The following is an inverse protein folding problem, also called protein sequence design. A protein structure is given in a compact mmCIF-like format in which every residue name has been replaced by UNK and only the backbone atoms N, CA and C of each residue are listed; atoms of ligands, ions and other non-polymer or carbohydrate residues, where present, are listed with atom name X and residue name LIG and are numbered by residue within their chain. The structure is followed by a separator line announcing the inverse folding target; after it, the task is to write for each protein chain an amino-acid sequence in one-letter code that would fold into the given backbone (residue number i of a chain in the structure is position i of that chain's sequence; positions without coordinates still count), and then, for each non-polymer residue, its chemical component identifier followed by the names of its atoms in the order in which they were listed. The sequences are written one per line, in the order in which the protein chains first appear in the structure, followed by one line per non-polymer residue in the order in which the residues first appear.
data_IF_871448750671
#
_entry.id   IF_871448750671
#
_cell.length_a   1.000
_cell.length_b   1.000
_cell.length_c   1.000
_cell.angle_alpha   90.00
_cell.angle_beta   90.00
_cell.angle_gamma   90.00
#
_symmetry.space_group_name_H-M   'P 1'
#
loop_
_entity.id
_entity.type
_entity.pdbx_description
1 polymer ?
#
# COMPACT_ATOMS: atom_id res chain seq x y z
N UNK A 1 11.72 -8.10 8.02
CA UNK A 1 10.61 -6.97 8.13
C UNK A 1 11.72 -5.81 7.26
N UNK A 2 10.81 -5.16 6.45
CA UNK A 2 10.95 -4.86 5.03
C UNK A 2 10.29 -3.33 4.90
N UNK A 3 10.64 -2.23 5.67
CA UNK A 3 10.20 -0.99 5.85
C UNK A 3 10.40 0.06 4.70
N UNK A 4 9.64 0.63 3.55
CA UNK A 4 9.47 1.29 3.00
C UNK A 4 8.99 2.41 2.70
N UNK A 5 9.45 3.75 2.08
CA UNK A 5 8.38 4.90 2.07
C UNK A 5 7.55 4.85 1.02
N UNK A 6 6.07 4.67 1.41
CA UNK A 6 5.11 5.17 0.16
C UNK A 6 4.26 6.11 0.75
N UNK A 7 3.90 6.81 -0.31
CA UNK A 7 3.41 8.01 -0.83
C UNK A 7 2.49 7.82 -0.07
N UNK A 8 1.03 8.33 0.61
CA UNK A 8 -0.15 8.85 0.34
C UNK A 8 -0.95 9.74 -0.57
N UNK A 9 -2.46 9.32 -0.16
CA UNK A 9 -3.16 10.11 -1.32
C UNK A 9 -3.05 11.75 -1.26
N UNK A 10 -2.70 12.26 -0.19
CA UNK A 10 -1.88 13.56 0.21
C UNK A 10 -0.84 14.09 -0.34
N UNK A 11 -0.30 13.17 -0.87
CA UNK A 11 1.51 13.13 -1.20
C UNK A 11 2.66 13.50 -0.01
N UNK A 12 2.24 12.55 1.20
CA UNK A 12 3.13 13.06 1.65
C UNK A 12 3.68 11.54 2.49
N UNK A 13 4.67 11.04 2.53
CA UNK A 13 5.47 10.16 3.08
C UNK A 13 5.25 9.08 4.02
N UNK A 14 4.95 7.84 3.82
CA UNK A 14 4.35 7.11 5.06
C UNK A 14 5.83 5.59 5.10
N UNK A 15 5.97 5.27 5.84
CA UNK A 15 6.97 4.44 6.25
C UNK A 15 5.63 2.94 6.76
N UNK A 16 6.06 1.73 6.21
CA UNK A 16 5.23 0.45 6.07
C UNK A 16 6.06 -0.45 5.95
N UNK A 17 5.70 -1.72 6.74
CA UNK A 17 6.14 -2.48 6.56
C UNK A 17 5.98 -3.48 5.18
N UNK A 18 6.69 -3.64 4.48
CA UNK A 18 6.15 -3.91 2.86
C UNK A 18 4.86 -5.10 2.76
N UNK A 19 5.85 -6.02 3.72
CA UNK A 19 5.08 -7.50 3.30
C UNK A 19 4.16 -7.54 4.47
N UNK A 20 3.62 -6.67 5.89
CA UNK A 20 2.94 -6.77 6.12
C UNK A 20 1.46 -6.09 5.36
N UNK A 21 1.57 -4.86 4.79
CA UNK A 21 1.08 -3.93 4.08
C UNK A 21 0.21 -4.75 3.01
N UNK A 22 0.93 -5.44 1.99
CA UNK A 22 0.52 -6.26 0.83
C UNK A 22 -0.32 -7.26 1.25
N UNK A 23 0.17 -7.78 2.43
CA UNK A 23 -0.91 -9.01 2.68
C UNK A 23 -2.29 -8.66 3.07
N UNK A 24 -2.31 -7.77 4.15
CA UNK A 24 -3.97 -6.82 4.26
C UNK A 24 -4.41 -6.04 3.36
N UNK A 25 -3.70 -5.24 2.14
CA UNK A 25 -4.34 -5.19 0.79
C UNK A 25 -4.99 -6.10 0.20
N UNK A 26 -4.35 -7.03 -0.33
CA UNK A 26 -4.51 -8.84 -0.49
C UNK A 26 -5.74 -9.40 0.10
N UNK A 27 -5.95 -9.47 1.42
CA UNK A 27 -6.91 -9.71 2.22
C UNK A 27 -8.23 -9.16 2.29
N UNK A 28 -8.03 -7.63 1.86
CA UNK A 28 -9.38 -6.77 2.14
C UNK A 28 -9.20 -5.93 0.98
N UNK A 29 -8.62 -5.68 0.78
CA UNK A 29 -8.50 -5.24 -0.66
C UNK A 29 -7.94 -5.83 -2.52
N UNK A 30 -8.29 -6.60 -2.44
CA UNK A 30 -7.72 -7.55 -3.37
C UNK A 30 -8.08 -7.50 -4.87
N UNK A 31 -9.26 -6.74 -4.97
CA UNK A 31 -9.57 -6.07 -6.44
C UNK A 31 -10.78 -4.64 -6.67
N UNK A 32 -10.41 -4.35 -7.58
CA UNK A 32 -11.39 -2.95 -7.79
C UNK A 32 -10.65 -1.72 -6.93
N UNK A 33 -11.57 -0.63 -7.28
CA UNK A 33 -11.22 0.59 -6.15
C UNK A 33 -11.48 0.22 -5.03
N UNK A 34 -10.71 0.75 -4.17
CA UNK A 34 -11.01 1.13 -2.28
C UNK A 34 -10.31 2.05 -1.95
N UNK A 35 -10.41 2.77 -0.95
CA UNK A 35 -9.68 3.58 0.12
C UNK A 35 -10.04 2.69 0.72
N UNK A 36 -7.86 2.79 1.85
CA UNK A 36 -7.26 2.02 2.93
C UNK A 36 -6.82 3.18 3.52
N UNK A 37 -7.51 3.15 5.16
CA UNK A 37 -6.71 4.01 6.14
C UNK A 37 -5.76 3.28 6.73
N UNK A 38 -4.53 3.85 7.18
CA UNK A 38 -3.01 3.54 7.75
C UNK A 38 -3.25 4.62 9.00
N UNK A 39 -3.16 4.85 10.06
CA UNK A 39 -2.75 5.82 11.22
C UNK A 39 -3.40 6.87 10.71
N UNK A 40 -4.54 7.60 9.92
CA UNK A 40 -5.05 8.65 9.85
C UNK A 40 -4.28 8.82 8.51
N UNK A 41 -3.56 7.98 7.98
CA UNK A 41 -2.86 8.14 6.19
C UNK A 41 -3.91 7.39 5.15
N UNK A 42 -4.36 7.79 4.01
CA UNK A 42 -5.40 7.31 3.06
C UNK A 42 -4.58 6.78 2.09
N UNK A 43 -4.85 5.42 1.59
CA UNK A 43 -4.28 5.20 0.10
C UNK A 43 -5.76 4.80 -0.76
N UNK A 44 -5.25 5.26 -1.58
CA UNK A 44 -6.73 4.55 -3.35
C UNK A 44 -5.70 3.36 -4.05
N UNK A 45 -6.60 2.50 -3.40
CA UNK A 45 -5.81 0.86 -3.84
C UNK A 45 -6.74 0.77 -5.03
N UNK A 46 -5.61 0.88 -6.27
CA UNK A 46 -6.53 0.49 -7.70
C UNK A 46 -5.48 -0.57 -7.92
N UNK A 47 -5.12 -1.27 -9.04
CA UNK A 47 -4.62 -1.68 -9.81
C UNK A 47 -2.90 -1.27 -9.98
N UNK A 48 -3.20 -0.03 -10.03
CA UNK A 48 -1.42 0.33 -10.31
C UNK A 48 -1.01 -0.01 -9.33
N UNK A 49 -1.75 0.60 -7.99
CA UNK A 49 -1.22 1.16 -6.57
C UNK A 49 -0.62 -0.79 -5.98
N UNK A 50 -1.31 -1.49 -6.24
CA UNK A 50 -0.75 -2.81 -6.15
C UNK A 50 -0.04 -3.50 -7.16
N UNK A 51 0.20 -3.38 -8.56
CA UNK A 51 1.53 -3.54 -9.17
C UNK A 51 2.90 -2.72 -8.68
N UNK A 52 2.54 -1.49 -8.01
CA UNK A 52 3.42 -1.02 -7.38
C UNK A 52 3.97 -1.45 -5.90
N UNK A 53 3.39 -1.88 -5.10
CA UNK A 53 3.54 -2.33 -4.53
C UNK A 53 4.31 -3.93 -4.44
N UNK A 54 3.70 -4.90 -5.22
CA UNK A 54 4.47 -5.45 -6.30
C UNK A 54 6.15 -5.80 -6.77
N UNK A 55 6.38 -4.73 -7.48
CA UNK A 55 7.68 -3.76 -7.53
C UNK A 55 8.58 -4.09 -6.44
N UNK A 56 8.10 -3.58 -4.90
CA UNK A 56 8.93 -2.95 -4.00
C UNK A 56 9.26 -4.44 -3.48
N UNK A 57 8.27 -5.10 -3.48
CA UNK A 57 8.84 -7.13 -2.80
C UNK A 57 9.69 -7.46 -3.38
N UNK A 58 9.72 -6.74 -5.15
CA UNK A 58 10.46 -8.29 -5.81
C UNK A 58 12.16 -7.35 -5.89
N UNK A 59 11.95 -6.24 -5.35
CA UNK A 59 13.58 -5.70 -5.51
C UNK A 59 13.87 -5.53 -4.68
#
# INVERSE_FOLDING_TARGET
MKIVSIQDNNGDEVQVDINKFVKHINEFHKKGVSLHEERGRYFTVDDNFREKLKKMIVA
#
